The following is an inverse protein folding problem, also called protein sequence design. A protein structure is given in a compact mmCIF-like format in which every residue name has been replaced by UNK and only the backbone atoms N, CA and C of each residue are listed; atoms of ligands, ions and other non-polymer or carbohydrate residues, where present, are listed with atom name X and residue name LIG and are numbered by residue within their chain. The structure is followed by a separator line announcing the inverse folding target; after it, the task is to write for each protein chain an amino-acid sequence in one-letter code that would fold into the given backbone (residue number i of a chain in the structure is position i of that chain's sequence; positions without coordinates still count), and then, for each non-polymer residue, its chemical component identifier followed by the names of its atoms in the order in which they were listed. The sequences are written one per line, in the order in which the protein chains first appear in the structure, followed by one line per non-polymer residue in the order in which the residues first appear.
data_IF_484965229512
#
_entry.id   IF_484965229512
#
_cell.length_a   1.000
_cell.length_b   1.000
_cell.length_c   1.000
_cell.angle_alpha   90.00
_cell.angle_beta   90.00
_cell.angle_gamma   90.00
#
_symmetry.space_group_name_H-M   'P 1'
#
loop_
_entity.id
_entity.type
_entity.pdbx_description
1 polymer ?
#
# COMPACT_ATOMS: atom_id res chain seq x y z
N UNK A 1 -27.95 58.52 15.33
CA UNK A 1 -27.31 58.11 14.34
C UNK A 1 -27.69 57.00 13.62
N UNK A 2 -28.89 57.03 12.56
CA UNK A 2 -29.47 55.70 11.66
C UNK A 2 -28.29 54.87 10.96
N UNK A 3 -27.68 53.94 10.83
CA UNK A 3 -26.85 53.19 9.99
C UNK A 3 -27.97 52.74 9.15
N UNK A 4 -27.85 53.13 7.98
CA UNK A 4 -28.01 52.40 6.65
C UNK A 4 -27.86 51.30 6.50
N UNK A 5 -28.41 50.30 6.36
CA UNK A 5 -28.64 49.02 5.86
C UNK A 5 -28.52 48.65 4.30
N UNK A 6 -27.61 48.56 4.18
CA UNK A 6 -26.95 48.70 2.48
C UNK A 6 -27.49 47.04 1.97
N UNK A 7 -28.49 47.23 0.96
CA UNK A 7 -29.16 46.07 0.39
C UNK A 7 -28.41 45.63 -0.32
N UNK A 8 -27.82 44.09 -0.66
CA UNK A 8 -27.43 43.77 -2.48
C UNK A 8 -28.62 44.05 -3.26
N UNK A 9 -28.08 44.85 -4.47
CA UNK A 9 -29.07 44.86 -5.46
C UNK A 9 -29.25 43.53 -6.27
N UNK A 10 -30.56 42.92 -7.17
CA UNK A 10 -30.88 41.87 -7.84
C UNK A 10 -29.25 41.83 -8.88
N UNK A 11 -29.34 42.50 -9.30
CA UNK A 11 -28.08 42.46 -10.41
C UNK A 11 -26.95 41.73 -9.62
N UNK A 12 -26.60 42.27 -8.75
CA UNK A 12 -25.38 42.35 -7.55
C UNK A 12 -25.16 40.61 -7.45
N UNK A 13 -26.44 40.11 -6.92
CA UNK A 13 -26.49 38.73 -6.62
C UNK A 13 -26.30 38.12 -8.00
N UNK A 14 -27.15 38.36 -8.58
CA UNK A 14 -26.89 37.19 -10.13
C UNK A 14 -25.74 37.46 -10.87
N UNK A 15 -24.89 38.19 -10.82
CA UNK A 15 -23.37 38.29 -11.11
C UNK A 15 -22.60 37.48 -10.20
N UNK A 16 -23.04 37.25 -8.83
CA UNK A 16 -22.07 36.93 -7.72
C UNK A 16 -22.53 35.62 -7.75
N UNK A 17 -24.01 34.46 -7.90
CA UNK A 17 -24.29 33.35 -8.46
C UNK A 17 -23.49 33.12 -9.62
N UNK A 18 -23.36 33.70 -11.13
CA UNK A 18 -22.34 33.59 -12.14
C UNK A 18 -21.25 33.08 -12.05
N UNK A 19 -20.16 33.98 -11.16
CA UNK A 19 -18.69 33.80 -10.59
C UNK A 19 -18.40 32.93 -9.97
N UNK A 20 -19.38 32.59 -8.99
CA UNK A 20 -19.59 31.32 -7.87
C UNK A 20 -20.03 30.17 -8.71
N UNK A 21 -20.46 29.85 -9.78
CA UNK A 21 -20.76 29.00 -10.87
C UNK A 21 -19.80 28.53 -11.71
N UNK A 22 -18.99 29.76 -11.93
CA UNK A 22 -17.45 29.51 -12.88
C UNK A 22 -16.51 28.32 -12.16
N UNK A 23 -16.39 29.34 -10.69
CA UNK A 23 -15.73 28.73 -10.11
C UNK A 23 -15.89 27.43 -9.41
N UNK A 24 -16.82 26.79 -8.79
CA UNK A 24 -17.30 25.66 -8.64
C UNK A 24 -17.45 24.79 -9.97
N UNK A 25 -17.71 24.91 -10.63
CA UNK A 25 -17.10 24.02 -12.07
C UNK A 25 -15.79 23.44 -12.41
N UNK A 26 -14.92 24.36 -12.13
CA UNK A 26 -13.61 24.13 -12.33
C UNK A 26 -12.95 23.79 -10.88
N UNK A 27 -13.78 23.82 -9.74
CA UNK A 27 -12.80 23.80 -8.67
C UNK A 27 -13.21 22.63 -7.95
N UNK A 28 -14.41 22.21 -8.08
CA UNK A 28 -14.39 21.01 -7.56
C UNK A 28 -13.70 19.31 -8.18
N UNK A 29 -14.14 19.16 -9.49
CA UNK A 29 -13.05 18.58 -10.16
C UNK A 29 -11.75 18.46 -9.72
N UNK A 30 -11.11 19.29 -10.04
CA UNK A 30 -9.34 19.83 -9.04
C UNK A 30 -9.85 19.13 -7.69
N UNK A 31 -10.77 19.02 -7.04
CA UNK A 31 -10.52 19.21 -5.51
C UNK A 31 -10.80 17.11 -5.10
N UNK A 32 -11.68 17.26 -6.30
CA UNK A 32 -11.38 15.08 -6.25
C UNK A 32 -10.15 14.59 -7.02
N UNK A 33 -9.34 15.08 -7.77
CA UNK A 33 -8.13 14.80 -8.41
C UNK A 33 -7.01 14.75 -6.76
N UNK A 34 -7.05 15.98 -6.40
CA UNK A 34 -6.55 15.97 -5.02
C UNK A 34 -6.28 15.12 -4.07
N UNK A 35 -8.14 14.45 -3.63
CA UNK A 35 -8.39 13.62 -3.00
C UNK A 35 -7.63 12.09 -2.89
N UNK A 36 -8.06 12.12 -4.41
CA UNK A 36 -7.91 10.47 -5.12
C UNK A 36 -6.09 10.56 -4.85
N UNK A 37 -4.92 11.70 -5.60
CA UNK A 37 -3.82 11.55 -5.32
C UNK A 37 -3.66 11.21 -3.60
N UNK A 38 -3.84 11.73 -3.09
CA UNK A 38 -3.63 12.11 -1.16
C UNK A 38 -4.10 10.23 -0.89
N UNK A 39 -5.00 9.96 -0.78
CA UNK A 39 -5.22 8.29 -0.80
C UNK A 39 -4.63 7.28 -1.07
N UNK A 40 -3.76 7.56 -2.49
CA UNK A 40 -3.01 6.84 -3.27
C UNK A 40 -1.75 6.80 -2.52
N UNK A 41 -1.10 8.28 -2.03
CA UNK A 41 0.54 8.37 -1.25
C UNK A 41 -0.11 7.26 0.23
N UNK A 42 -1.27 8.29 1.15
CA UNK A 42 -1.49 7.78 2.40
C UNK A 42 -1.19 6.00 1.98
N UNK A 43 -2.36 5.44 1.50
CA UNK A 43 -2.09 3.72 1.06
C UNK A 43 -0.30 3.14 0.70
N UNK A 44 0.18 4.23 0.10
CA UNK A 44 1.78 3.58 -0.39
C UNK A 44 2.23 3.66 0.92
N UNK A 45 2.18 4.48 1.70
CA UNK A 45 3.11 4.87 3.10
C UNK A 45 2.45 4.16 3.85
N UNK A 46 1.22 4.16 4.62
CA UNK A 46 0.34 2.83 5.22
C UNK A 46 0.92 1.57 5.12
N UNK A 47 1.39 0.57 3.77
CA UNK A 47 1.64 -0.31 3.53
C UNK A 47 3.35 -0.23 3.50
N UNK A 48 4.18 0.53 2.89
CA UNK A 48 5.67 0.95 3.27
C UNK A 48 6.28 0.62 4.59
N UNK A 49 5.02 1.57 5.89
CA UNK A 49 5.30 1.55 7.03
C UNK A 49 5.13 -0.02 7.80
N UNK A 50 4.59 -0.50 7.41
CA UNK A 50 3.58 -2.13 7.38
C UNK A 50 4.74 -2.72 7.35
N UNK A 51 5.81 -3.07 6.25
CA UNK A 51 6.19 -3.56 5.95
C UNK A 51 7.83 -3.49 6.73
N UNK A 52 8.22 -1.94 7.20
CA UNK A 52 8.96 -1.97 7.84
C UNK A 52 8.59 -2.28 9.31
N UNK A 53 7.37 -2.33 9.89
CA UNK A 53 6.82 -2.56 11.26
C UNK A 53 7.41 -4.10 11.55
N UNK A 54 7.32 -5.46 10.71
CA UNK A 54 7.36 -6.51 10.43
C UNK A 54 8.63 -6.79 10.41
N UNK A 55 9.54 -5.85 9.50
CA UNK A 55 11.02 -5.98 9.69
C UNK A 55 11.61 -5.80 11.13
N UNK A 56 10.87 -4.44 11.34
CA UNK A 56 11.72 -4.50 12.88
C UNK A 56 10.95 -5.80 14.45
N UNK A 57 9.90 -6.25 13.96
CA UNK A 57 9.44 -6.82 14.80
C UNK A 57 10.33 -8.14 14.71
N UNK A 58 10.52 -8.52 13.62
CA UNK A 58 11.42 -9.89 13.30
C UNK A 58 12.99 -9.51 13.77
N UNK A 59 13.72 -8.13 13.57
CA UNK A 59 15.02 -8.03 14.14
C UNK A 59 14.88 -8.03 15.99
N UNK A 60 13.85 -7.50 16.56
CA UNK A 60 13.65 -7.01 17.59
C UNK A 60 13.38 -8.43 18.85
N UNK A 61 12.97 -9.50 17.77
CA UNK A 61 12.41 -10.42 18.63
C UNK A 61 13.37 -11.54 18.50
N UNK A 62 14.20 -11.38 17.65
CA UNK A 62 15.06 -12.00 16.97
C UNK A 62 14.61 -14.03 16.37
N UNK A 63 13.38 -13.43 15.83
CA UNK A 63 12.55 -14.34 15.63
C UNK A 63 12.00 -13.83 14.16
N UNK A 64 11.77 -15.00 12.95
CA UNK A 64 11.11 -14.76 11.88
C UNK A 64 9.51 -14.77 12.03
N UNK A 65 9.10 -13.45 11.66
CA UNK A 65 8.22 -12.61 11.43
C UNK A 65 7.63 -12.65 10.03
N UNK A 66 6.08 -13.11 9.78
CA UNK A 66 5.89 -13.15 8.60
C UNK A 66 4.25 -11.52 8.43
N UNK A 67 4.36 -11.15 7.65
CA UNK A 67 2.76 -10.48 6.97
C UNK A 67 2.72 -11.23 5.96
N UNK A 68 0.99 -11.15 5.99
CA UNK A 68 0.18 -11.53 4.69
C UNK A 68 -1.26 -10.69 4.22
N UNK A 69 -1.43 -10.61 3.21
CA UNK A 69 -2.98 -10.17 2.98
C UNK A 69 -3.86 -11.22 3.28
N UNK A 70 -5.06 -10.83 4.49
CA UNK A 70 -5.79 -11.07 4.56
C UNK A 70 -7.56 -10.10 4.52
N UNK A 71 -8.30 -10.92 4.39
CA UNK A 71 -9.59 -10.05 4.27
C UNK A 71 -10.45 -9.99 5.69
N UNK A 72 -10.46 -11.67 6.34
CA UNK A 72 -11.07 -11.36 7.50
C UNK A 72 -10.11 -11.12 8.42
N UNK A 73 -8.75 -11.09 8.46
CA UNK A 73 -7.78 -10.55 9.86
C UNK A 73 -7.37 -11.74 10.56
N UNK A 74 -7.77 -12.98 10.15
CA UNK A 74 -7.50 -13.79 11.08
C UNK A 74 -6.36 -15.36 9.89
N UNK A 75 -6.34 -15.10 8.45
CA UNK A 75 -5.82 -15.92 7.80
C UNK A 75 -5.58 -15.40 6.78
N UNK A 76 -4.29 -15.49 6.15
CA UNK A 76 -3.88 -15.30 4.74
C UNK A 76 -4.87 -16.18 4.13
N UNK A 77 -6.28 -15.55 3.31
CA UNK A 77 -6.34 -15.85 2.58
C UNK A 77 -6.97 -15.55 1.57
N UNK A 78 -6.27 -13.96 1.24
CA UNK A 78 -6.44 -13.21 -0.32
C UNK A 78 -5.03 -12.54 -0.47
N UNK A 79 -4.98 -12.55 -2.15
CA UNK A 79 -3.78 -12.25 -2.45
C UNK A 79 -3.69 -10.33 -2.58
N UNK A 80 -5.02 -10.24 -2.39
CA UNK A 80 -5.47 -8.38 -2.18
C UNK A 80 -5.29 -7.97 -1.08
N UNK A 81 -3.35 -7.30 -1.03
CA UNK A 81 -3.30 -6.47 -0.15
C UNK A 81 -3.87 -5.43 0.48
N UNK A 82 -4.58 -4.51 -0.23
CA UNK A 82 -5.69 -3.80 -0.26
C UNK A 82 -6.58 -4.38 1.10
N UNK A 83 -7.35 -5.56 1.12
CA UNK A 83 -8.33 -5.79 1.75
C UNK A 83 -7.57 -5.44 2.62
N UNK A 84 -6.70 -5.94 3.47
CA UNK A 84 -5.97 -6.09 4.97
C UNK A 84 -4.71 -6.93 5.28
N UNK A 85 -4.16 -6.58 6.31
CA UNK A 85 -2.61 -7.62 6.57
C UNK A 85 -2.85 -8.00 7.61
N UNK A 86 -2.13 -8.83 8.05
CA UNK A 86 -2.07 -9.49 9.46
C UNK A 86 -0.17 -9.82 9.31
N UNK A 87 0.10 -9.44 10.37
CA UNK A 87 1.53 -9.66 11.26
C UNK A 87 1.43 -10.48 12.55
N UNK A 88 2.18 -11.94 12.23
CA UNK A 88 2.12 -12.60 12.80
C UNK A 88 3.91 -13.42 13.30
N UNK A 89 3.80 -14.10 14.26
CA UNK A 89 4.84 -15.04 14.36
C UNK A 89 4.33 -16.68 14.24
N UNK A 90 5.42 -16.78 12.57
CA UNK A 90 5.44 -18.38 12.37
C UNK A 90 6.16 -19.51 13.70
N UNK A 91 5.50 -19.46 14.60
CA UNK A 91 6.07 -20.18 15.62
C UNK A 91 6.52 -21.87 15.50
N UNK A 92 5.15 -22.63 13.93
CA UNK A 92 5.24 -23.93 13.89
C UNK A 92 5.25 -24.24 12.16
N UNK A 93 6.44 -24.42 12.09
CA UNK A 93 7.29 -24.87 10.50
C UNK A 93 6.26 -25.87 9.88
N UNK A 94 4.93 -25.46 9.77
CA UNK A 94 4.13 -26.54 9.03
C UNK A 94 3.87 -26.20 7.38
N UNK A 95 3.54 -24.41 7.40
CA UNK A 95 3.18 -24.03 5.97
C UNK A 95 1.96 -23.83 5.92
N UNK A 96 1.45 -24.20 7.06
CA UNK A 96 -0.40 -23.48 6.66
C UNK A 96 -0.24 -22.00 7.84
N UNK A 97 -0.41 -21.16 6.92
CA UNK A 97 -0.58 -19.53 7.14
C UNK A 97 -2.04 -19.61 7.31
N UNK A 98 -2.32 -19.77 8.71
CA UNK A 98 -3.48 -19.39 9.59
C UNK A 98 -2.96 -19.26 10.30
N UNK A 99 -3.11 -17.97 11.25
CA UNK A 99 -3.19 -17.68 13.06
C UNK A 99 -4.00 -18.16 13.85
N UNK A 100 -4.41 -19.60 13.20
CA UNK A 100 -5.19 -20.37 14.63
C UNK A 100 -4.57 -21.56 14.68
N UNK A 101 -3.12 -22.12 14.49
CA UNK A 101 -2.73 -23.11 15.42
C UNK A 101 -1.38 -23.06 15.97
N UNK A 102 -1.87 -22.39 17.01
CA UNK A 102 -0.71 -21.77 18.00
C UNK A 102 0.36 -20.15 17.86
N UNK A 103 0.48 -20.17 16.61
CA UNK A 103 0.91 -18.71 16.21
C UNK A 103 0.04 -17.43 16.87
N UNK A 104 0.93 -16.72 16.96
CA UNK A 104 0.18 -15.46 17.89
C UNK A 104 0.62 -14.79 16.92
N UNK A 105 -0.91 -13.87 16.59
CA UNK A 105 -0.80 -12.39 16.05
C UNK A 105 -0.77 -11.24 16.54
N UNK A 106 0.47 -10.68 16.43
CA UNK A 106 0.95 -9.83 16.53
C UNK A 106 0.44 -8.66 16.06
N UNK A 107 0.04 -8.51 15.31
CA UNK A 107 -0.91 -7.01 14.53
C UNK A 107 -2.02 -7.47 13.23
N UNK A 108 -3.11 -6.87 13.33
CA UNK A 108 -3.70 -6.21 12.28
C UNK A 108 -3.81 -5.29 11.55
N UNK A 109 -3.78 -4.68 10.81
CA UNK A 109 -3.15 -3.88 9.64
C UNK A 109 -4.63 -3.25 9.04
N UNK A 110 -4.92 -2.01 8.74
CA UNK A 110 -6.29 -1.67 7.98
C UNK A 110 -5.52 -1.73 6.56
N UNK A 111 -6.62 -2.28 6.03
CA UNK A 111 -6.89 -2.53 4.14
C UNK A 111 -6.54 -1.26 3.75
N UNK A 112 -6.55 -0.75 2.47
CA UNK A 112 -6.53 0.40 1.80
C UNK A 112 -7.98 1.01 1.33
N UNK A 113 -7.92 2.42 1.32
CA UNK A 113 -8.90 2.82 0.94
C UNK A 113 -9.75 2.50 -0.28
N UNK A 114 -11.24 2.71 -0.48
CA UNK A 114 -11.98 2.70 -1.62
C UNK A 114 -11.14 3.04 -2.95
N UNK A 115 -10.74 1.89 -4.31
CA UNK A 115 -10.25 2.07 -5.07
C UNK A 115 -8.57 2.53 -5.71
N UNK A 116 -8.36 2.41 -4.25
CA UNK A 116 -7.09 1.34 -4.52
C UNK A 116 -6.77 0.13 -4.35
N UNK A 117 -5.57 -0.35 -5.75
CA UNK A 117 -5.60 -1.54 -5.52
C UNK A 117 -3.79 -1.77 -5.03
N UNK A 118 -3.31 -3.15 -4.47
CA UNK A 118 -2.15 -3.32 -3.83
C UNK A 118 -2.16 -4.95 -4.26
N UNK A 119 -0.55 -4.72 -5.81
CA UNK A 119 -0.47 -6.31 -5.92
C UNK A 119 0.99 -6.21 -6.20
N UNK A 120 1.76 -7.74 -5.63
CA UNK A 120 3.15 -7.87 -5.62
C UNK A 120 2.88 -8.48 -7.30
N UNK A 121 4.63 -7.92 -7.78
CA UNK A 121 4.77 -8.18 -9.31
C UNK A 121 6.26 -8.68 -9.03
N UNK A 122 6.74 -9.75 -10.09
CA UNK A 122 8.23 -10.11 -9.69
C UNK A 122 9.18 -10.79 -8.60
N UNK A 123 7.77 -11.47 -7.82
CA UNK A 123 8.70 -12.03 -6.75
C UNK A 123 9.37 -13.16 -6.69
N UNK A 124 10.50 -13.15 -6.13
CA UNK A 124 11.35 -14.04 -6.42
C UNK A 124 12.09 -14.64 -4.97
N UNK A 125 11.74 -15.65 -4.81
CA UNK A 125 12.47 -16.25 -3.49
C UNK A 125 13.74 -16.81 -3.37
N UNK A 126 14.47 -15.74 -2.42
CA UNK A 126 16.18 -15.24 -1.83
C UNK A 126 16.16 -16.24 -0.79
N UNK A 127 15.63 -16.73 -0.29
CA UNK A 127 16.15 -17.42 1.16
C UNK A 127 15.19 -18.58 1.71
N UNK A 128 15.67 -19.76 1.89
CA UNK A 128 15.36 -20.93 2.88
C UNK A 128 15.39 -20.39 4.23
N UNK A 129 14.08 -20.39 4.97
CA UNK A 129 13.87 -19.83 6.29
C UNK A 129 13.69 -21.22 7.19
N UNK A 130 14.16 -22.20 6.68
CA UNK A 130 13.63 -23.72 7.21
C UNK A 130 11.69 -23.77 7.27
N UNK A 131 11.18 -22.96 6.53
CA UNK A 131 10.14 -23.38 6.23
C UNK A 131 9.79 -24.35 5.11
N UNK A 132 9.83 -25.65 5.94
CA UNK A 132 9.55 -26.87 4.93
C UNK A 132 7.90 -27.30 4.57
N UNK A 133 7.22 -26.70 4.89
CA UNK A 133 5.59 -26.66 4.30
C UNK A 133 4.84 -26.19 3.08
N UNK A 134 5.07 -26.65 2.01
CA UNK A 134 4.69 -25.93 0.86
C UNK A 134 4.88 -24.99 0.16
N UNK A 135 6.55 -24.97 -0.42
CA UNK A 135 6.99 -23.75 -0.92
C UNK A 135 6.30 -23.56 -2.42
N UNK A 136 5.08 -23.63 -2.62
CA UNK A 136 4.53 -23.55 -4.46
C UNK A 136 2.88 -23.04 -4.02
N UNK A 137 2.57 -21.76 -3.32
CA UNK A 137 1.21 -21.41 -3.80
C UNK A 137 1.01 -19.87 -3.31
N UNK A 138 2.16 -19.47 -2.51
CA UNK A 138 1.42 -18.30 -1.52
C UNK A 138 2.59 -17.33 -1.87
N UNK A 139 3.10 -17.01 -3.47
CA UNK A 139 3.80 -15.63 -3.54
C UNK A 139 3.44 -14.60 -3.80
N UNK A 140 2.44 -14.35 -3.48
CA UNK A 140 1.48 -13.28 -3.68
C UNK A 140 0.82 -12.68 -2.63
N UNK A 141 0.69 -13.44 -1.56
CA UNK A 141 -0.16 -12.69 -0.40
C UNK A 141 0.91 -13.26 1.16
N UNK A 142 2.45 -13.56 1.11
CA UNK A 142 2.48 -13.34 2.31
C UNK A 142 4.42 -13.31 2.34
N UNK A 143 4.78 -12.58 3.02
CA UNK A 143 6.26 -12.15 2.67
C UNK A 143 6.67 -12.14 4.86
N UNK A 144 8.08 -12.88 4.48
CA UNK A 144 8.71 -12.93 5.97
C UNK A 144 10.18 -12.45 6.31
N UNK A 145 10.04 -12.03 6.83
CA UNK A 145 11.25 -11.61 7.33
C UNK A 145 12.26 -12.45 8.06
N UNK A 146 13.26 -11.93 8.11
CA UNK A 146 14.01 -13.10 9.36
C UNK A 146 14.90 -12.29 10.23
N UNK A 147 15.38 -12.90 11.64
CA UNK A 147 16.04 -11.88 12.34
C UNK A 147 16.79 -10.97 12.29
N UNK A 148 17.64 -11.42 10.98
CA UNK A 148 18.73 -10.17 10.56
C UNK A 148 17.86 -9.26 9.81
N UNK A 149 16.78 -9.40 9.57
CA UNK A 149 15.98 -8.01 8.56
C UNK A 149 15.68 -8.28 7.29
N UNK A 150 16.33 -9.95 6.67
CA UNK A 150 16.30 -9.42 5.57
C UNK A 150 14.83 -10.62 5.08
N UNK A 151 14.05 -10.16 4.43
CA UNK A 151 13.27 -10.88 3.15
C UNK A 151 13.26 -12.32 3.07
N UNK A 152 12.45 -13.20 2.87
CA UNK A 152 12.27 -14.55 1.94
C UNK A 152 12.68 -13.61 0.82
N UNK A 153 12.07 -12.94 0.46
CA UNK A 153 11.87 -12.89 -1.08
C UNK A 153 11.99 -11.54 -1.70
N UNK A 154 12.37 -11.47 -2.54
CA UNK A 154 12.56 -9.63 -3.52
C UNK A 154 11.71 -9.76 -4.39
N UNK A 155 11.48 -8.35 -4.98
CA UNK A 155 10.00 -8.31 -5.43
C UNK A 155 9.89 -6.44 -5.77
N UNK A 156 8.57 -6.65 -6.07
CA UNK A 156 7.61 -5.24 -6.10
C UNK A 156 6.30 -5.07 -5.34
N UNK A 157 5.76 -3.86 -4.97
CA UNK A 157 4.32 -4.23 -4.73
C UNK A 157 4.15 -2.90 -5.52
N UNK A 158 3.07 -2.98 -6.48
CA UNK A 158 2.47 -2.26 -7.30
C UNK A 158 1.54 -1.84 -6.78
N UNK A 159 0.87 -0.74 -6.64
CA UNK A 159 -0.08 0.35 -6.14
C UNK A 159 -0.84 1.12 -6.94
N UNK A 160 -1.69 1.01 -7.15
CA UNK A 160 -2.60 1.57 -8.24
C UNK A 160 -3.94 2.96 -7.28
N UNK A 161 -4.50 3.48 -8.30
CA UNK A 161 -5.38 4.22 -7.89
C UNK A 161 -5.53 5.46 -9.11
N UNK A 162 -7.18 5.67 -9.61
CA UNK A 162 -7.39 6.32 -10.65
C UNK A 162 -6.51 6.52 -12.26
N UNK A 163 -5.72 5.23 -12.07
CA UNK A 163 -4.84 5.38 -13.06
C UNK A 163 -3.36 5.89 -12.80
N UNK A 164 -3.00 5.84 -11.68
CA UNK A 164 -2.02 6.65 -11.24
C UNK A 164 -1.31 5.39 -10.31
N UNK A 165 0.02 5.01 -11.12
CA UNK A 165 0.81 3.45 -10.08
C UNK A 165 1.56 4.21 -8.99
N UNK A 166 2.08 3.96 -7.91
CA UNK A 166 3.08 3.69 -7.17
C UNK A 166 3.52 2.42 -7.19
N UNK A 167 5.53 2.73 -6.66
CA UNK A 167 5.80 1.06 -6.68
C UNK A 167 6.47 1.14 -4.51
N UNK A 168 6.33 -0.17 -4.26
CA UNK A 168 7.30 -0.45 -3.35
C UNK A 168 8.30 -1.71 -3.84
N UNK A 169 9.78 -0.81 -3.61
CA UNK A 169 10.67 -2.57 -4.04
C UNK A 169 11.26 -2.58 -2.67
N UNK A 170 11.53 -3.96 -2.88
CA UNK A 170 11.98 -5.14 -1.76
C UNK A 170 12.98 -5.71 -2.06
N UNK A 171 14.29 -5.48 -2.14
CA UNK A 171 15.46 -6.27 -2.15
C UNK A 171 15.52 -7.09 -1.02
N UNK A 172 17.09 -7.70 -1.30
CA UNK A 172 17.38 -8.99 -0.75
C UNK A 172 18.24 -8.29 0.73
N UNK A 173 17.89 -6.51 0.67
CA UNK A 173 18.81 -6.07 1.98
C UNK A 173 17.67 -5.92 2.69
N UNK A 174 16.26 -6.05 2.63
CA UNK A 174 15.12 -5.90 3.75
C UNK A 174 14.50 -4.67 3.60
N UNK A 175 15.13 -3.52 3.25
CA UNK A 175 14.99 -2.40 3.80
C UNK A 175 13.61 -2.23 2.52
N UNK A 176 12.60 -1.84 2.71
CA UNK A 176 11.35 -1.90 1.68
C UNK A 176 12.03 -0.40 1.28
N UNK A 177 12.11 -0.17 -0.22
CA UNK A 177 11.63 1.37 -0.40
C UNK A 177 11.27 1.78 -1.70
N UNK A 178 10.90 3.25 -1.58
CA UNK A 178 9.98 3.34 -2.89
C UNK A 178 10.59 3.56 -3.77
N UNK A 179 9.53 3.05 -4.85
CA UNK A 179 10.32 2.90 -6.38
C UNK A 179 10.55 4.07 -6.93
N UNK A 180 11.31 4.05 -8.10
CA UNK A 180 11.13 5.13 -8.80
C UNK A 180 11.70 4.94 -10.28
N UNK A 181 11.58 5.97 -11.47
CA UNK A 181 11.69 5.49 -12.65
C UNK A 181 12.88 5.50 -12.95
N UNK A 182 13.82 4.50 -13.07
CA UNK A 182 15.18 3.82 -13.51
C UNK A 182 15.42 3.80 -14.97
N UNK A 183 14.67 4.04 -15.99
CA UNK A 183 15.07 4.60 -17.34
C UNK A 183 15.66 5.61 -17.90
N UNK A 184 16.49 5.14 -19.19
CA UNK A 184 17.08 6.27 -19.29
C UNK A 184 16.76 6.59 -21.15
N UNK A 185 16.49 7.19 -21.43
CA UNK A 185 15.80 8.48 -20.45
C UNK A 185 14.59 7.98 -19.90
N UNK A 186 14.22 8.71 -18.92
CA UNK A 186 12.99 8.92 -17.76
C UNK A 186 12.33 8.79 -18.96
N UNK A 187 10.94 7.99 -18.48
CA UNK A 187 9.58 7.94 -19.35
C UNK A 187 8.50 8.78 -18.08
N UNK A 188 8.17 8.76 -17.06
CA UNK A 188 7.91 9.41 -16.23
C UNK A 188 6.73 7.92 -15.45
N UNK A 189 6.95 6.78 -15.53
CA UNK A 189 6.45 5.58 -15.37
C UNK A 189 7.50 5.19 -14.17
N UNK A 190 7.14 4.48 -13.39
CA UNK A 190 7.78 3.72 -11.76
C UNK A 190 7.92 2.10 -12.35
N UNK A 191 9.59 1.89 -12.36
CA UNK A 191 9.76 1.01 -12.26
C UNK A 191 9.82 -0.01 -11.08
N UNK A 192 9.62 -1.70 -11.45
CA UNK A 192 9.68 -2.36 -10.60
C UNK A 192 11.06 -2.69 -10.55
N UNK A 193 11.73 -3.61 -9.54
CA UNK A 193 12.77 -4.16 -8.99
C UNK A 193 13.48 -4.54 -10.00
N UNK A 194 13.03 -5.18 -11.28
CA UNK A 194 14.42 -5.56 -12.41
C UNK A 194 13.84 -4.65 -13.47
N UNK A 195 13.39 -3.29 -13.04
CA UNK A 195 13.67 -2.13 -14.05
C UNK A 195 12.42 -2.03 -15.33
N UNK A 196 10.90 -2.89 -14.90
CA UNK A 196 10.06 -3.33 -16.01
C UNK A 196 8.53 -1.66 -15.12
N UNK A 197 8.59 -1.26 -16.16
CA UNK A 197 7.01 -0.43 -15.95
C UNK A 197 6.28 -1.08 -15.11
N UNK A 198 6.05 -0.04 -13.82
CA UNK A 198 4.62 -0.64 -13.19
C UNK A 198 3.34 0.38 -13.97
N UNK A 199 2.61 -0.39 -14.24
CA UNK A 199 1.53 0.21 -15.48
C UNK A 199 0.35 -0.79 -14.34
N UNK A 200 -0.81 0.59 -14.03
CA UNK A 200 -1.72 -0.02 -13.58
C UNK A 200 -3.16 -0.92 -14.68
N UNK A 201 -3.63 -1.85 -14.17
CA UNK A 201 -4.10 -2.20 -15.32
C UNK A 201 -5.52 -1.42 -15.63
#
# INVERSE_FOLDING_TARGET
MKKLSSGFTLIELMLALVVAGVLLSYGVPQMSLLINKSRLTMSHNNFLGDLNVVRSEAVKRSAPVAICASSDGATCNTANWEEGRIVYIDTVIDGVMTASDGETVLKQMRGAEQGITIRGTSFTFTRALGFTGGASTAFNNTIVYGPDGRPSHRGSFRICGKGISRGINLSILGQPQKAVDTDSPADGVIDDLNGDNLVCP
#
